data_IF_512416716729
#
_entry.id   IF_512416716729
#
_cell.length_a   1.000
_cell.length_b   1.000
_cell.length_c   1.000
_cell.angle_alpha   90.00
_cell.angle_beta   90.00
_cell.angle_gamma   90.00
#
_symmetry.space_group_name_H-M   'P 1'
#
loop_
_entity.id
_entity.type
_entity.pdbx_description
1 polymer ?
#
# COMPACT_ATOMS: atom_id res chain seq x y z
N UNK A 1 18.02 -19.76 8.83
CA UNK A 1 17.06 -20.20 8.01
C UNK A 1 17.33 -19.13 6.71
N UNK A 2 16.96 -20.75 5.77
CA UNK A 2 17.05 -20.06 4.27
C UNK A 2 15.40 -19.34 3.82
N UNK A 3 15.17 -18.01 3.81
CA UNK A 3 13.82 -17.43 3.56
C UNK A 3 13.75 -17.62 1.97
N UNK A 4 12.55 -18.04 2.24
CA UNK A 4 11.70 -18.51 1.09
C UNK A 4 10.46 -18.63 0.42
N UNK A 5 9.50 -18.59 -0.38
CA UNK A 5 8.31 -18.19 -0.67
C UNK A 5 7.23 -19.80 0.01
N UNK A 6 6.91 -19.26 0.88
CA UNK A 6 5.75 -20.04 1.39
C UNK A 6 4.81 -20.31 0.27
N UNK A 7 4.34 -19.64 -0.25
CA UNK A 7 2.84 -19.04 -1.78
C UNK A 7 4.22 -19.17 -2.95
N UNK A 8 3.90 -19.57 -3.92
CA UNK A 8 4.41 -19.78 -4.75
C UNK A 8 3.17 -19.20 -6.22
N UNK A 9 3.71 -19.01 -7.47
CA UNK A 9 3.02 -18.76 -8.27
C UNK A 9 4.31 -19.00 -9.35
N UNK A 10 4.14 -19.77 -10.52
CA UNK A 10 5.32 -20.03 -11.42
C UNK A 10 5.12 -19.05 -12.84
N UNK A 11 3.71 -18.48 -13.24
CA UNK A 11 3.32 -17.50 -13.87
C UNK A 11 2.51 -16.04 -13.19
N UNK A 12 2.68 -15.03 -14.02
CA UNK A 12 1.70 -13.86 -13.42
C UNK A 12 0.41 -14.20 -13.27
N UNK A 13 -0.53 -13.64 -13.00
CA UNK A 13 -2.24 -13.73 -12.43
C UNK A 13 -2.79 -15.46 -12.47
N UNK A 14 -1.74 -16.22 -12.06
CA UNK A 14 -2.32 -17.12 -11.72
C UNK A 14 -2.80 -17.16 -10.05
N UNK A 15 -3.94 -18.24 -10.23
CA UNK A 15 -4.26 -18.14 -8.87
C UNK A 15 -3.59 -19.26 -8.00
N UNK A 16 -3.58 -18.91 -6.34
CA UNK A 16 -2.53 -19.15 -5.50
C UNK A 16 -3.61 -20.00 -4.74
N UNK A 17 -2.84 -21.37 -4.55
CA UNK A 17 -4.26 -22.29 -3.67
C UNK A 17 -2.93 -21.83 -2.07
N UNK A 18 -4.03 -21.68 -1.35
CA UNK A 18 -3.62 -21.19 0.17
C UNK A 18 -3.89 -21.84 1.04
N UNK A 19 -4.92 -23.00 0.83
CA UNK A 19 -4.74 -23.56 1.57
C UNK A 19 -5.79 -24.80 1.51
N UNK A 20 -6.48 -25.78 1.92
CA UNK A 20 -7.55 -26.75 1.43
C UNK A 20 -8.02 -26.95 3.18
N UNK A 21 -9.32 -26.55 3.47
CA UNK A 21 -9.72 -26.54 4.86
C UNK A 21 -11.04 -27.57 5.13
N UNK A 22 -11.36 -27.99 6.10
CA UNK A 22 -12.44 -28.36 6.52
C UNK A 22 -13.47 -27.39 7.26
N UNK A 23 -14.50 -27.23 7.00
CA UNK A 23 -15.11 -26.04 6.74
C UNK A 23 -16.73 -26.13 7.05
N UNK A 24 -17.65 -25.46 7.64
CA UNK A 24 -19.07 -25.53 7.66
C UNK A 24 -19.68 -24.25 7.34
N UNK A 25 -20.25 -24.50 6.41
CA UNK A 25 -21.37 -23.41 5.24
C UNK A 25 -22.37 -23.33 6.13
N UNK A 26 -22.78 -22.39 7.03
CA UNK A 26 -23.68 -21.59 7.57
C UNK A 26 -24.79 -21.33 6.54
N UNK A 27 -26.11 -22.41 6.11
CA UNK A 27 -27.46 -21.27 5.65
C UNK A 27 -28.32 -21.36 6.58
N UNK A 28 -29.20 -20.78 5.77
CA UNK A 28 -30.77 -20.21 6.50
C UNK A 28 -31.43 -21.84 6.15
N UNK A 29 -31.29 -23.02 5.71
CA UNK A 29 -31.55 -24.22 6.03
C UNK A 29 -30.78 -25.31 6.85
N UNK A 30 -29.54 -24.83 7.36
CA UNK A 30 -28.96 -25.59 8.28
C UNK A 30 -27.25 -25.90 8.11
N UNK A 31 -26.84 -26.41 8.67
CA UNK A 31 -24.93 -26.11 8.93
C UNK A 31 -24.79 -27.52 7.81
N UNK A 32 -23.82 -27.33 6.92
CA UNK A 32 -23.66 -28.19 5.83
C UNK A 32 -21.93 -28.43 5.98
N UNK A 33 -21.22 -29.48 6.84
CA UNK A 33 -19.55 -29.51 6.92
C UNK A 33 -19.37 -29.89 5.19
N UNK A 34 -18.46 -28.99 5.01
CA UNK A 34 -17.47 -29.33 3.47
C UNK A 34 -15.97 -28.91 3.85
N UNK A 35 -15.43 -29.53 2.76
CA UNK A 35 -13.96 -28.92 2.47
C UNK A 35 -14.24 -27.73 1.24
N UNK A 36 -12.63 -26.60 1.69
CA UNK A 36 -12.85 -25.80 0.87
C UNK A 36 -11.53 -25.47 0.29
N UNK A 37 -11.54 -25.15 -0.85
CA UNK A 37 -10.19 -24.78 -1.27
C UNK A 37 -10.37 -23.59 -1.20
N UNK A 38 -9.29 -22.59 -0.91
CA UNK A 38 -8.64 -21.16 -0.41
C UNK A 38 -7.97 -20.50 -1.34
N UNK A 39 -8.46 -20.27 -2.33
CA UNK A 39 -7.78 -19.75 -3.31
C UNK A 39 -7.18 -17.94 -3.29
N UNK A 40 -5.88 -17.54 -3.75
CA UNK A 40 -5.76 -15.86 -3.94
C UNK A 40 -6.17 -16.20 -5.32
N UNK A 41 -7.29 -15.78 -5.64
CA UNK A 41 -7.26 -15.33 -6.93
C UNK A 41 -6.86 -14.04 -7.32
N UNK A 42 -6.47 -13.51 -8.93
CA UNK A 42 -5.62 -12.27 -9.03
C UNK A 42 -6.66 -11.35 -9.71
N UNK A 43 -7.80 -12.43 -10.54
CA UNK A 43 -8.88 -11.49 -11.19
C UNK A 43 -10.15 -11.68 -11.10
N UNK A 44 -11.27 -11.16 -11.44
CA UNK A 44 -10.93 -9.48 -12.38
C UNK A 44 -9.84 -8.42 -11.37
N UNK A 45 -10.30 -8.57 -9.88
CA UNK A 45 -9.76 -7.91 -9.07
C UNK A 45 -9.11 -9.28 -7.59
N UNK A 46 -7.68 -8.79 -7.35
CA UNK A 46 -7.55 -9.85 -6.88
C UNK A 46 -8.01 -10.00 -5.47
N UNK A 47 -8.49 -11.23 -5.03
CA UNK A 47 -9.16 -11.79 -3.37
C UNK A 47 -8.93 -13.04 -2.78
N UNK A 48 -9.36 -13.85 -1.87
CA UNK A 48 -9.61 -14.32 -1.34
C UNK A 48 -10.99 -15.68 -1.59
N UNK A 49 -10.69 -16.36 -2.23
CA UNK A 49 -12.02 -17.24 -2.23
C UNK A 49 -12.07 -18.35 -2.09
N UNK A 50 -13.03 -19.17 -1.58
CA UNK A 50 -13.56 -20.41 -1.01
C UNK A 50 -14.19 -20.75 -2.05
N UNK A 51 -13.98 -22.03 -2.49
CA UNK A 51 -14.52 -22.77 -3.41
C UNK A 51 -14.77 -23.99 -2.66
N UNK A 52 -16.07 -24.49 -3.04
CA UNK A 52 -17.05 -25.43 -1.65
C UNK A 52 -17.48 -26.26 -2.99
N UNK A 53 -17.41 -27.57 -2.63
CA UNK A 53 -17.57 -28.23 -3.92
C UNK A 53 -18.60 -29.96 -2.94
N UNK A 54 -19.85 -29.30 -2.90
CA UNK A 54 -20.97 -30.57 -2.26
C UNK A 54 -21.15 -31.35 -3.11
N UNK A 55 -20.37 -32.53 -2.77
CA UNK A 55 -20.70 -34.23 -3.52
C UNK A 55 -21.66 -34.55 -3.48
N UNK A 56 -21.88 -34.95 -4.40
CA UNK A 56 -23.21 -35.92 -4.33
C UNK A 56 -24.26 -35.82 -4.09
N UNK A 57 -25.14 -34.52 -3.87
CA UNK A 57 -26.02 -33.79 -3.22
C UNK A 57 -26.36 -32.28 -4.27
N UNK A 58 -27.30 -32.08 -4.89
CA UNK A 58 -28.29 -30.85 -5.26
C UNK A 58 -28.85 -30.01 -4.31
N UNK A 59 -27.97 -29.00 -3.32
CA UNK A 59 -28.35 -28.60 -2.01
C UNK A 59 -29.31 -27.50 -2.72
N UNK A 60 -30.80 -27.44 -2.46
CA UNK A 60 -31.84 -26.74 -2.84
C UNK A 60 -31.76 -25.05 -1.88
N UNK A 61 -30.36 -24.61 -2.40
CA UNK A 61 -30.25 -23.08 -1.44
C UNK A 61 -29.79 -22.16 -2.38
N UNK A 62 -30.46 -21.19 -2.11
CA UNK A 62 -29.63 -19.95 -3.35
C UNK A 62 -28.44 -18.98 -2.69
N UNK A 63 -27.96 -18.07 -3.63
CA UNK A 63 -26.72 -17.55 -3.15
C UNK A 63 -27.13 -16.58 -1.47
N UNK A 64 -28.43 -16.35 -1.10
CA UNK A 64 -28.52 -15.12 -0.70
C UNK A 64 -28.78 -16.51 1.05
N UNK A 65 -29.06 -17.58 0.76
CA UNK A 65 -29.19 -18.32 1.78
C UNK A 65 -27.91 -18.69 2.51
N UNK A 66 -26.87 -18.63 2.19
CA UNK A 66 -25.68 -18.36 2.74
C UNK A 66 -24.96 -17.41 3.36
N UNK A 67 -24.95 -17.35 5.09
CA UNK A 67 -24.53 -16.57 5.63
C UNK A 67 -22.84 -15.92 6.65
N UNK A 68 -22.29 -17.34 6.67
CA UNK A 68 -21.00 -17.14 7.16
C UNK A 68 -20.18 -18.66 6.28
N UNK A 69 -19.31 -18.71 6.77
CA UNK A 69 -18.19 -19.95 6.58
C UNK A 69 -17.54 -20.02 7.90
N UNK A 70 -17.37 -21.03 8.61
CA UNK A 70 -16.71 -21.29 9.89
C UNK A 70 -15.63 -22.10 9.62
N UNK A 71 -13.85 -21.83 9.61
CA UNK A 71 -13.04 -22.98 9.92
C UNK A 71 -13.10 -23.88 10.86
N UNK A 72 -13.34 -25.42 10.46
CA UNK A 72 -13.08 -26.16 11.81
C UNK A 72 -11.71 -26.53 11.72
N UNK A 73 -11.25 -26.85 13.05
CA UNK A 73 -9.80 -27.51 13.71
C UNK A 73 -9.42 -25.96 13.79
N UNK A 74 -9.37 -25.11 13.91
CA UNK A 74 -8.66 -23.42 14.12
C UNK A 74 -9.43 -22.74 14.41
N UNK A 75 -9.55 -23.17 15.71
CA UNK A 75 -10.60 -22.36 16.63
C UNK A 75 -12.05 -21.37 15.77
N UNK A 76 -12.32 -22.90 15.48
CA UNK A 76 -13.95 -22.22 15.48
C UNK A 76 -14.20 -21.03 14.31
N UNK A 77 -13.04 -20.57 13.48
CA UNK A 77 -13.18 -18.89 13.22
C UNK A 77 -14.22 -19.33 12.23
N UNK A 78 -15.23 -17.98 12.30
CA UNK A 78 -16.28 -17.42 12.06
C UNK A 78 -16.24 -16.30 10.93
N UNK A 79 -16.30 -16.69 9.44
CA UNK A 79 -16.29 -15.35 8.62
C UNK A 79 -17.33 -15.06 7.94
N UNK A 80 -17.96 -13.53 8.10
CA UNK A 80 -18.50 -13.06 6.98
C UNK A 80 -17.93 -13.09 5.97
N UNK A 81 -19.31 -12.92 4.81
CA UNK A 81 -19.21 -12.94 3.68
C UNK A 81 -20.26 -13.66 2.84
N UNK A 82 -20.11 -13.45 1.51
CA UNK A 82 -20.86 -13.58 0.51
C UNK A 82 -20.64 -14.76 -0.30
N UNK A 83 -21.89 -15.23 -1.04
CA UNK A 83 -22.26 -15.84 -1.73
C UNK A 83 -21.96 -15.23 -3.26
N UNK A 84 -20.68 -15.64 -4.04
CA UNK A 84 -20.64 -14.84 -5.41
C UNK A 84 -20.79 -15.95 -6.53
N UNK A 85 -21.04 -16.87 -6.17
CA UNK A 85 -21.18 -17.92 -7.69
C UNK A 85 -21.41 -19.33 -6.70
N UNK A 86 -22.81 -19.92 -7.56
CA UNK A 86 -23.30 -21.41 -7.06
C UNK A 86 -23.33 -21.72 -8.63
N UNK A 87 -23.26 -23.32 -8.87
CA UNK A 87 -23.35 -24.02 -9.71
C UNK A 87 -24.15 -25.28 -9.14
N UNK A 88 -24.87 -25.64 -10.16
CA UNK A 88 -25.34 -27.40 -10.11
C UNK A 88 -25.32 -27.91 -10.99
N UNK A 89 -24.93 -29.23 -11.19
CA UNK A 89 -24.33 -30.29 -12.23
C UNK A 89 -25.49 -31.41 -11.17
N UNK A 90 -25.78 -31.93 -12.20
CA UNK A 90 -26.58 -33.39 -12.24
C UNK A 90 -25.42 -34.87 -11.88
N UNK A 91 -23.98 -34.21 -12.41
CA UNK A 91 -23.34 -35.42 -12.53
C UNK A 91 -22.16 -34.93 -11.29
N UNK A 92 -22.06 -33.00 -11.03
CA UNK A 92 -20.74 -33.18 -10.28
C UNK A 92 -21.08 -32.79 -9.05
N UNK A 93 -22.68 -33.10 -8.63
CA UNK A 93 -23.07 -31.43 -7.42
C UNK A 93 -23.26 -30.38 -7.49
N UNK A 94 -23.27 -29.97 -6.75
CA UNK A 94 -23.14 -28.53 -6.29
C UNK A 94 -22.11 -27.92 -5.99
N UNK A 95 -21.90 -26.73 -6.44
CA UNK A 95 -20.37 -26.20 -6.06
C UNK A 95 -20.46 -24.42 -5.87
N UNK A 96 -19.87 -23.91 -4.55
CA UNK A 96 -19.96 -22.68 -4.16
C UNK A 96 -18.49 -21.95 -4.67
N UNK A 97 -18.92 -20.51 -4.62
CA UNK A 97 -17.66 -19.65 -4.89
C UNK A 97 -18.32 -18.41 -3.40
N UNK A 98 -17.13 -18.86 -2.83
CA UNK A 98 -17.85 -17.80 -1.15
C UNK A 98 -16.20 -16.45 -1.32
N UNK A 99 -17.00 -15.66 -1.06
CA UNK A 99 -15.88 -14.88 -0.66
C UNK A 99 -16.23 -13.62 0.49
N UNK A 100 -14.99 -13.84 1.67
CA UNK A 100 -14.50 -12.97 2.70
C UNK A 100 -15.27 -11.19 2.32
N UNK A 101 -16.45 -10.89 3.55
CA UNK A 101 -16.71 -9.46 3.37
C UNK A 101 -15.31 -8.44 3.27
N UNK A 102 -14.77 -9.19 4.32
CA UNK A 102 -13.27 -7.89 4.62
C UNK A 102 -12.32 -8.77 4.91
N UNK A 103 -10.32 -8.51 4.54
CA UNK A 103 -9.76 -8.70 4.52
C UNK A 103 -8.56 -8.02 5.29
N UNK A 104 -7.62 -8.27 6.04
CA UNK A 104 -7.13 -9.57 6.18
C UNK A 104 -7.95 -10.89 6.98
N UNK A 105 -8.03 -12.39 6.70
CA UNK A 105 -8.47 -13.36 7.32
C UNK A 105 -7.47 -13.65 8.10
N UNK A 106 -7.44 -14.03 9.81
CA UNK A 106 -6.51 -14.39 10.73
C UNK A 106 -7.35 -15.73 10.77
N UNK A 107 -6.41 -16.68 9.59
CA UNK A 107 -6.77 -18.06 9.48
C UNK A 107 -6.26 -18.76 10.98
N UNK A 108 -5.39 -18.61 11.60
CA UNK A 108 -4.42 -19.35 12.95
C UNK A 108 -4.06 -18.37 13.79
N UNK A 109 -4.43 -18.80 15.13
CA UNK A 109 -3.47 -17.98 15.68
C UNK A 109 -4.74 -16.70 16.36
N UNK A 110 -3.99 -16.30 17.51
CA UNK A 110 -5.09 -15.03 18.38
C UNK A 110 -3.81 -14.30 18.42
N UNK A 111 -4.53 -12.68 19.30
CA UNK A 111 -3.51 -11.42 19.11
C UNK A 111 -2.52 -11.88 20.18
N UNK A 112 -2.82 -12.76 21.56
CA UNK A 112 -1.80 -12.86 22.10
C UNK A 112 -0.56 -14.29 21.77
N UNK A 113 -1.19 -15.01 20.76
CA UNK A 113 -0.10 -16.22 19.97
C UNK A 113 1.09 -15.45 20.31
N UNK A 114 2.08 -16.30 20.51
CA UNK A 114 3.83 -16.01 20.43
C UNK A 114 4.34 -16.85 19.39
N UNK A 115 5.27 -15.34 18.38
CA UNK A 115 5.65 -15.82 17.30
C UNK A 115 7.25 -15.48 17.60
N UNK A 116 7.95 -16.20 16.57
CA UNK A 116 9.56 -15.91 17.00
C UNK A 116 10.07 -15.20 15.69
N UNK A 117 9.39 -15.68 14.67
CA UNK A 117 9.84 -14.87 13.22
C UNK A 117 8.39 -15.05 12.14
N UNK A 118 8.04 -14.31 11.20
CA UNK A 118 7.05 -14.49 10.17
C UNK A 118 7.05 -14.20 9.28
N UNK A 119 6.89 -14.91 7.81
CA UNK A 119 7.43 -14.57 6.59
C UNK A 119 5.80 -13.98 5.94
N UNK A 120 6.30 -13.02 4.93
CA UNK A 120 4.90 -12.67 4.44
C UNK A 120 6.10 -12.62 2.77
N UNK A 121 4.73 -12.20 1.58
CA UNK A 121 4.77 -11.96 0.55
C UNK A 121 4.71 -10.76 -0.11
N UNK A 122 5.44 -10.33 -1.18
CA UNK A 122 5.14 -9.21 -1.96
C UNK A 122 4.51 -8.88 -3.34
N UNK A 123 3.76 -9.01 -3.74
CA UNK A 123 3.06 -8.57 -5.26
C UNK A 123 3.30 -7.04 -5.46
N UNK A 124 3.89 -7.30 -7.04
CA UNK A 124 3.94 -6.19 -7.62
C UNK A 124 5.25 -4.55 -7.12
N UNK A 125 6.12 -5.10 -6.29
CA UNK A 125 6.80 -4.34 -5.89
C UNK A 125 7.65 -3.93 -7.04
N UNK A 126 8.44 -2.50 -7.29
CA UNK A 126 9.76 -2.16 -8.38
C UNK A 126 10.45 -3.00 -7.75
N UNK A 127 11.74 -3.54 -9.16
CA UNK A 127 13.06 -3.78 -8.75
C UNK A 127 13.69 -2.60 -8.46
N UNK A 128 13.76 -3.24 -6.95
CA UNK A 128 14.74 -2.25 -6.05
C UNK A 128 16.37 -2.93 -5.95
N UNK A 129 17.38 -2.21 -6.28
CA UNK A 129 18.60 -2.46 -5.99
C UNK A 129 19.19 -2.26 -4.31
N UNK A 130 19.03 -3.21 -3.90
CA UNK A 130 19.42 -3.36 -2.14
C UNK A 130 20.65 -2.80 -1.98
N UNK A 131 21.07 -2.07 -0.81
CA UNK A 131 22.05 -1.89 -0.31
C UNK A 131 22.93 -3.25 0.11
N UNK A 132 22.41 -4.89 0.00
CA UNK A 132 22.85 -5.88 0.40
C UNK A 132 22.57 -6.27 -0.98
N UNK A 133 23.22 -7.74 -1.65
CA UNK A 133 23.25 -8.71 -2.79
C UNK A 133 23.74 -9.39 -2.28
N UNK A 134 22.93 -10.82 -2.72
CA UNK A 134 23.14 -12.24 -2.40
C UNK A 134 23.63 -12.47 -4.08
N UNK A 135 23.19 -14.16 -4.05
CA UNK A 135 22.89 -14.87 -5.41
C UNK A 135 22.60 -16.20 -5.01
N UNK A 136 21.53 -16.46 -6.31
CA UNK A 136 20.68 -17.77 -6.09
C UNK A 136 20.67 -18.32 -7.48
N UNK A 137 20.72 -20.01 -7.27
CA UNK A 137 20.81 -20.13 -8.70
C UNK A 137 19.48 -21.28 -9.08
N UNK A 138 18.88 -21.13 -9.79
CA UNK A 138 17.56 -21.53 -10.65
C UNK A 138 18.05 -22.16 -12.03
N UNK A 139 18.41 -23.63 -12.02
CA UNK A 139 18.58 -24.34 -13.22
C UNK A 139 20.02 -24.10 -13.05
N UNK A 140 20.83 -23.94 -14.40
CA UNK A 140 21.90 -23.68 -14.78
C UNK A 140 22.48 -22.13 -14.63
N UNK A 141 21.39 -21.53 -14.32
CA UNK A 141 21.60 -19.64 -14.14
C UNK A 141 21.80 -19.61 -12.81
N UNK A 142 22.36 -18.35 -12.43
CA UNK A 142 22.58 -17.27 -11.51
C UNK A 142 22.16 -16.23 -11.47
N UNK A 143 21.42 -15.78 -10.14
CA UNK A 143 20.40 -14.64 -10.28
C UNK A 143 21.11 -13.67 -8.80
N UNK A 144 21.38 -12.44 -8.93
CA UNK A 144 21.47 -11.16 -8.34
C UNK A 144 20.06 -11.49 -7.64
N UNK A 145 20.19 -11.49 -5.85
CA UNK A 145 19.22 -11.24 -5.11
C UNK A 145 19.65 -10.39 -4.57
N UNK A 146 18.78 -8.86 -4.28
CA UNK A 146 18.54 -7.54 -3.97
C UNK A 146 18.19 -7.41 -2.68
N UNK A 147 18.73 -6.90 -1.29
CA UNK A 147 17.97 -7.14 -0.35
C UNK A 147 18.30 -5.50 0.50
N UNK A 148 17.05 -5.18 1.70
CA UNK A 148 16.87 -4.57 2.14
C UNK A 148 16.43 -4.84 3.92
N UNK A 149 17.12 -3.93 4.33
CA UNK A 149 17.12 -4.63 5.95
C UNK A 149 15.84 -3.42 6.33
N UNK A 150 15.29 -3.52 7.05
CA UNK A 150 14.78 -2.48 7.58
C UNK A 150 14.13 -2.59 8.67
N UNK A 151 15.28 -1.81 10.12
CA UNK A 151 15.28 -1.70 11.09
C UNK A 151 14.75 -0.77 11.76
N UNK A 152 13.66 -1.08 12.90
CA UNK A 152 12.88 -0.02 13.78
C UNK A 152 13.55 -0.45 14.99
N UNK A 153 13.79 0.32 16.04
CA UNK A 153 14.23 -0.41 17.52
C UNK A 153 14.83 -1.28 17.35
N UNK A 154 14.15 -2.72 17.73
CA UNK A 154 14.39 -3.90 17.98
C UNK A 154 13.86 -4.91 17.04
N UNK A 155 12.99 -4.51 16.06
CA UNK A 155 12.31 -4.74 14.77
C UNK A 155 13.24 -5.17 14.00
N UNK A 156 13.66 -6.33 12.97
CA UNK A 156 14.29 -6.17 11.60
C UNK A 156 12.74 -7.04 10.76
N UNK A 157 12.96 -5.68 9.95
CA UNK A 157 12.23 -6.79 8.60
C UNK A 157 13.24 -6.95 7.64
N UNK A 158 13.27 -7.86 7.03
CA UNK A 158 13.91 -8.36 5.96
C UNK A 158 13.40 -8.27 4.59
N UNK A 159 13.41 -7.36 3.58
CA UNK A 159 12.71 -7.97 2.26
C UNK A 159 13.62 -8.27 0.78
N UNK A 160 13.42 -9.21 0.63
CA UNK A 160 14.54 -9.83 -0.70
C UNK A 160 13.90 -9.85 -2.28
N UNK A 161 14.45 -10.07 -3.48
CA UNK A 161 13.69 -9.92 -4.41
C UNK A 161 13.73 -11.75 -4.12
N UNK A 162 12.99 -12.04 -5.85
CA UNK A 162 13.07 -13.45 -5.74
C UNK A 162 14.00 -13.54 -7.21
N UNK A 163 14.28 -14.94 -7.16
CA UNK A 163 15.07 -15.31 -8.78
C UNK A 163 13.89 -15.08 -9.79
N UNK A 164 12.81 -14.61 -9.58
CA UNK A 164 12.13 -14.70 -10.89
C UNK A 164 11.75 -13.16 -11.16
N UNK A 165 12.01 -12.43 -9.84
CA UNK A 165 11.47 -10.73 -9.88
C UNK A 165 11.57 -9.62 -11.42
N UNK A 166 12.77 -9.97 -11.93
CA UNK A 166 13.14 -9.09 -13.36
C UNK A 166 12.31 -9.45 -14.36
N UNK A 167 11.88 -11.03 -14.42
CA UNK A 167 10.97 -11.87 -15.44
C UNK A 167 9.67 -11.22 -15.38
N UNK A 168 8.68 -11.40 -13.84
CA UNK A 168 8.11 -11.17 -13.37
C UNK A 168 7.40 -9.42 -13.79
N UNK A 169 8.72 -8.67 -13.49
CA UNK A 169 8.15 -7.70 -13.83
C UNK A 169 7.90 -6.94 -15.11
N UNK A 170 8.74 -7.63 -16.26
CA UNK A 170 8.47 -7.51 -17.60
C UNK A 170 7.54 -8.21 -18.13
N UNK A 171 6.91 -9.25 -17.39
CA UNK A 171 5.62 -9.72 -17.66
C UNK A 171 4.36 -8.67 -17.43
N UNK A 172 4.50 -8.63 -15.81
CA UNK A 172 3.74 -7.13 -15.60
C UNK A 172 3.51 -5.84 -16.31
N UNK A 173 4.33 -5.35 -17.01
CA UNK A 173 4.40 -4.06 -18.02
C UNK A 173 4.24 -4.24 -19.19
N UNK A 174 4.00 -5.59 -19.38
CA UNK A 174 3.40 -6.22 -21.15
C UNK A 174 1.53 -6.23 -20.84
N UNK A 175 1.56 -7.07 -19.86
CA UNK A 175 0.60 -7.69 -19.24
C UNK A 175 -0.46 -7.42 -18.26
N UNK A 176 -0.01 -6.26 -17.57
CA UNK A 176 -0.64 -5.88 -16.44
C UNK A 176 -1.35 -6.97 -14.97
N UNK A 177 -1.76 -6.53 -14.28
CA UNK A 177 -2.05 -8.07 -13.52
C UNK A 177 -1.72 -8.08 -11.77
N UNK A 178 -1.02 -9.37 -11.56
CA UNK A 178 -0.47 -9.60 -10.02
C UNK A 178 0.41 -10.60 -10.26
N UNK A 179 2.06 -10.24 -10.07
CA UNK A 179 3.32 -11.04 -9.50
C UNK A 179 4.02 -11.02 -8.84
N UNK A 180 4.43 -12.27 -8.11
CA UNK A 180 5.00 -12.45 -6.63
C UNK A 180 6.08 -11.57 -6.97
N UNK A 181 6.81 -10.71 -6.26
CA UNK A 181 7.49 -9.89 -6.62
C UNK A 181 8.97 -9.89 -5.94
N UNK A 182 8.54 -10.34 -4.48
CA UNK A 182 9.53 -9.82 -2.99
C UNK A 182 8.77 -10.99 -2.22
N UNK A 183 9.88 -11.21 -1.48
CA UNK A 183 9.44 -11.79 0.05
C UNK A 183 9.87 -11.30 1.06
N UNK A 184 9.29 -11.14 2.16
CA UNK A 184 10.00 -10.74 3.19
C UNK A 184 9.95 -11.42 4.53
N UNK A 185 10.74 -11.17 5.76
CA UNK A 185 10.84 -12.01 7.49
C UNK A 185 10.56 -10.35 8.39
N UNK A 186 10.17 -10.77 9.37
CA UNK A 186 9.57 -10.02 9.99
C UNK A 186 10.28 -10.84 11.39
N UNK A 187 11.49 -10.47 12.22
CA UNK A 187 11.61 -10.70 13.44
C UNK A 187 12.11 -9.81 14.82
N UNK A 188 12.40 -9.88 15.86
CA UNK A 188 13.14 -8.93 16.53
C UNK A 188 13.78 -9.32 16.41
N UNK A 189 15.48 -8.40 17.37
CA UNK A 189 16.46 -8.42 17.81
C UNK A 189 16.52 -9.60 18.52
N UNK A 190 18.04 -10.30 18.34
CA UNK A 190 18.38 -11.68 19.39
C UNK A 190 16.72 -12.83 19.48
N UNK A 191 16.10 -12.82 18.68
CA UNK A 191 15.49 -13.77 18.30
C UNK A 191 14.26 -14.21 19.42
N UNK A 192 13.91 -12.46 19.95
CA UNK A 192 12.67 -12.33 20.94
C UNK A 192 11.35 -12.37 20.79
N UNK A 193 10.67 -13.54 21.08
CA UNK A 193 9.68 -13.32 20.57
C UNK A 193 8.27 -12.50 20.54
N UNK A 194 7.34 -12.46 19.74
CA UNK A 194 6.31 -11.55 19.79
C UNK A 194 5.28 -11.74 19.68
N UNK A 195 4.32 -10.80 19.87
CA UNK A 195 2.66 -11.52 20.08
C UNK A 195 2.01 -11.40 18.57
N UNK A 196 0.90 -12.10 17.84
CA UNK A 196 0.02 -11.60 17.27
C UNK A 196 -0.46 -10.37 16.57
N UNK A 197 -0.46 -9.93 17.32
CA UNK A 197 -0.95 -8.31 17.87
C UNK A 197 -0.17 -7.22 17.25
N UNK A 198 1.28 -8.35 18.02
CA UNK A 198 2.59 -6.75 17.40
C UNK A 198 3.05 -7.03 15.94
N UNK A 199 2.63 -8.30 15.34
CA UNK A 199 2.55 -8.56 14.00
C UNK A 199 1.95 -7.68 13.17
N UNK A 200 0.39 -7.80 13.69
CA UNK A 200 -0.47 -7.39 13.39
C UNK A 200 0.10 -5.47 12.85
N UNK A 201 0.52 -4.81 13.85
CA UNK A 201 0.85 -3.49 13.80
C UNK A 201 2.19 -3.10 13.13
N UNK A 202 3.03 -3.99 13.20
CA UNK A 202 4.19 -3.82 12.44
C UNK A 202 4.20 -4.05 10.54
N UNK A 203 3.24 -5.04 10.10
CA UNK A 203 2.59 -5.20 8.97
C UNK A 203 1.94 -4.16 8.60
N UNK A 204 0.81 -3.65 9.29
CA UNK A 204 0.32 -2.51 9.06
C UNK A 204 1.24 -0.85 8.77
N UNK A 205 2.61 -0.88 9.69
CA UNK A 205 2.98 0.27 9.31
C UNK A 205 3.67 -0.29 7.80
N UNK A 206 4.13 -0.98 7.58
CA UNK A 206 4.75 -1.87 6.68
C UNK A 206 4.13 -1.95 5.72
N UNK A 207 2.76 -2.14 6.12
CA UNK A 207 2.24 -1.76 4.42
C UNK A 207 1.83 -0.31 4.25
N UNK A 208 1.90 0.64 4.63
CA UNK A 208 1.42 2.28 4.42
C UNK A 208 3.04 2.78 3.97
N UNK A 209 4.03 2.44 4.38
CA UNK A 209 5.47 2.68 4.35
C UNK A 209 5.77 2.00 2.81
N UNK A 210 5.92 0.98 2.24
CA UNK A 210 5.38 0.24 0.73
C UNK A 210 5.07 0.72 -0.01
N UNK A 211 3.66 1.39 0.34
CA UNK A 211 2.67 1.99 -0.66
C UNK A 211 3.05 2.99 -0.81
N UNK A 212 3.93 3.97 0.12
CA UNK A 212 4.35 5.63 0.22
C UNK A 212 5.47 5.47 -0.77
N UNK A 213 6.42 4.37 -0.69
CA UNK A 213 7.63 3.95 -1.41
C UNK A 213 7.49 4.11 -3.00
N UNK A 214 6.50 3.22 -3.00
CA UNK A 214 5.68 2.80 -4.46
C UNK A 214 4.83 3.78 -4.91
N UNK A 215 4.14 4.19 -4.51
CA UNK A 215 3.09 5.79 -5.16
C UNK A 215 2.08 5.02 -4.87
N UNK A 216 1.79 3.94 -4.71
CA UNK A 216 0.59 2.65 -4.78
C UNK A 216 0.32 2.11 -4.07
N UNK A 217 -0.58 1.29 -3.41
CA UNK A 217 -0.91 0.46 -2.54
C UNK A 217 0.09 -0.98 -3.10
N UNK A 218 0.60 -1.10 -1.77
CA UNK A 218 1.87 -2.65 -1.89
C UNK A 218 1.79 -3.06 -0.84
N UNK A 219 0.62 -4.06 0.17
CA UNK A 219 0.77 -4.41 1.06
C UNK A 219 1.80 -5.64 0.79
N UNK A 220 2.49 -6.29 2.41
CA UNK A 220 2.72 -7.59 2.57
C UNK A 220 1.58 -8.16 2.50
N UNK A 221 1.13 -9.66 1.94
CA UNK A 221 0.53 -10.04 2.12
C UNK A 221 0.79 -11.90 2.48
N UNK A 222 -0.17 -12.49 2.73
CA UNK A 222 -0.44 -14.09 2.95
C UNK A 222 0.53 -14.19 3.91
N UNK A 223 0.88 -13.49 5.34
CA UNK A 223 1.83 -13.67 6.00
C UNK A 223 1.71 -14.74 7.09
N UNK A 224 2.63 -15.37 7.75
CA UNK A 224 2.69 -16.78 8.33
C UNK A 224 3.54 -16.29 9.65
N UNK A 225 3.25 -16.62 10.83
CA UNK A 225 3.99 -16.45 11.56
C UNK A 225 4.75 -18.36 12.80
N UNK A 226 5.91 -18.06 13.12
CA UNK A 226 6.41 -19.06 13.34
C UNK A 226 6.90 -19.51 14.46
N UNK A 227 6.74 -20.27 15.52
CA UNK A 227 7.07 -20.60 16.83
C UNK A 227 8.77 -20.79 16.84
N UNK A 228 9.36 -21.08 17.41
CA UNK A 228 11.00 -21.17 18.09
C UNK A 228 11.22 -22.53 17.10
N UNK A 229 9.88 -23.61 17.42
CA UNK A 229 10.08 -24.88 17.15
C UNK A 229 10.44 -24.76 15.09
N UNK A 230 9.97 -23.63 14.43
CA UNK A 230 9.54 -23.59 13.28
C UNK A 230 8.27 -23.92 12.62
N UNK A 231 7.03 -24.58 13.94
CA UNK A 231 5.54 -24.40 13.33
C UNK A 231 5.12 -23.59 13.12
N UNK A 232 4.02 -23.54 12.54
CA UNK A 232 3.18 -22.80 12.07
C UNK A 232 2.64 -22.46 12.90
N UNK A 233 2.26 -21.09 13.48
CA UNK A 233 1.37 -20.83 14.84
C UNK A 233 0.48 -19.49 14.27
N UNK A 234 1.08 -19.26 13.51
CA UNK A 234 -0.08 -17.93 13.34
C UNK A 234 0.22 -17.49 11.59
N UNK A 235 -1.43 -17.38 11.47
CA UNK A 235 -1.31 -16.77 9.79
C UNK A 235 -2.46 -16.03 9.70
N UNK A 236 -2.41 -14.87 8.68
CA UNK A 236 -2.86 -13.85 8.09
C UNK A 236 -2.92 -14.12 6.92
N UNK A 237 -4.09 -13.71 6.12
CA UNK A 237 -4.53 -14.00 4.77
C UNK A 237 -5.56 -12.72 4.01
N UNK A 238 -4.61 -12.26 2.87
CA UNK A 238 -4.93 -10.66 2.48
C UNK A 238 -4.69 -10.52 0.93
N UNK A 239 -4.59 -10.34 0.20
CA UNK A 239 -4.39 -10.22 -1.33
C UNK A 239 -3.75 -9.03 -1.67
N UNK A 240 -2.92 -8.63 -2.25
CA UNK A 240 -2.57 -7.91 -3.38
C UNK A 240 -3.73 -6.72 -3.57
N UNK A 241 -3.43 -5.75 -2.90
CA UNK A 241 -4.55 -4.79 -3.56
C UNK A 241 -4.89 -3.69 -4.83
N UNK A 242 -3.74 -3.76 -5.05
CA UNK A 242 -3.34 -3.14 -6.26
C UNK A 242 -2.89 -3.98 -7.54
N UNK A 243 -3.07 -4.08 -9.06
CA UNK A 243 -2.88 -4.23 -9.62
C UNK A 243 -1.15 -3.58 -10.70
N UNK A 244 -0.87 -4.29 -11.50
CA UNK A 244 0.37 -3.33 -11.61
C UNK A 244 0.36 -2.17 -12.24
N UNK A 245 1.06 -1.54 -11.70
CA UNK A 245 1.23 -0.27 -11.77
C UNK A 245 2.45 0.37 -11.53
N UNK A 246 2.78 1.49 -12.21
CA UNK A 246 4.52 2.15 -11.99
C UNK A 246 4.23 3.00 -11.85
N UNK A 247 3.73 4.21 -10.75
CA UNK A 247 3.91 5.69 -10.79
C UNK A 247 4.75 6.07 -9.91
N UNK A 248 4.99 7.13 -10.63
CA UNK A 248 5.83 8.03 -10.13
C UNK A 248 6.36 8.03 -8.74
N UNK A 249 7.00 7.71 -7.77
CA UNK A 249 7.46 8.30 -6.16
C UNK A 249 8.21 8.41 -6.03
N UNK A 250 8.49 9.51 -4.70
CA UNK A 250 10.03 10.03 -4.23
C UNK A 250 11.21 9.02 -4.32
N UNK A 251 10.39 7.77 -4.20
CA UNK A 251 11.92 6.51 -4.07
C UNK A 251 11.99 5.94 -5.49
N UNK A 252 13.54 6.06 -5.12
CA UNK A 252 14.27 5.62 -6.93
C UNK A 252 14.33 4.14 -6.31
N UNK A 253 14.28 3.29 -7.60
CA UNK A 253 14.59 1.71 -7.81
C UNK A 253 15.76 1.51 -7.59
N UNK A 254 16.88 2.41 -7.97
CA UNK A 254 18.28 2.12 -7.98
C UNK A 254 18.87 2.69 -6.23
N UNK A 255 17.98 3.59 -5.70
CA UNK A 255 18.51 3.84 -4.47
C UNK A 255 18.09 3.30 -2.92
N UNK A 256 18.44 2.24 -3.01
CA UNK A 256 17.63 1.51 -1.81
C UNK A 256 17.84 1.50 -0.77
N UNK A 257 18.83 2.68 -0.40
CA UNK A 257 19.61 3.39 1.21
C UNK A 257 18.37 4.54 1.33
N UNK A 258 17.11 4.75 0.16
CA UNK A 258 16.06 6.28 0.82
C UNK A 258 15.27 5.09 1.70
N UNK A 259 14.91 3.60 1.22
CA UNK A 259 13.96 3.06 2.14
C UNK A 259 14.65 2.65 3.63
N UNK A 260 16.29 2.33 3.59
CA UNK A 260 16.24 1.77 4.72
C UNK A 260 16.99 3.36 5.42
N UNK A 261 16.77 4.70 5.36
CA UNK A 261 17.54 5.61 6.09
C UNK A 261 15.78 6.62 6.28
N UNK A 262 14.33 5.96 5.20
CA UNK A 262 13.31 6.46 5.86
C UNK A 262 12.38 5.91 6.73
N UNK A 263 12.32 4.72 7.02
CA UNK A 263 11.69 3.72 7.74
C UNK A 263 11.95 3.63 9.13
N UNK A 264 12.93 3.76 9.87
CA UNK A 264 12.84 3.76 11.35
C UNK A 264 12.16 5.27 11.55
N UNK A 265 12.65 6.54 10.95
CA UNK A 265 11.91 7.52 11.21
C UNK A 265 10.34 7.58 10.51
N UNK A 266 9.64 7.11 9.43
CA UNK A 266 8.43 6.68 9.45
C UNK A 266 7.57 5.88 10.90
N UNK A 267 8.08 4.55 11.10
CA UNK A 267 7.78 3.58 12.01
C UNK A 267 7.58 4.22 13.15
N UNK A 268 8.62 5.32 13.99
CA UNK A 268 8.12 6.38 14.71
C UNK A 268 7.11 7.35 14.65
N UNK A 269 6.64 7.51 13.69
CA UNK A 269 5.42 8.88 13.40
C UNK A 269 4.30 7.71 13.63
N UNK A 270 4.44 6.81 13.11
CA UNK A 270 3.42 5.47 13.04
C UNK A 270 2.68 5.17 14.27
N UNK A 271 3.95 4.76 15.06
CA UNK A 271 3.95 4.84 16.45
C UNK A 271 3.41 5.91 17.61
N UNK A 272 3.69 7.27 16.58
CA UNK A 272 3.38 7.92 17.78
C UNK A 272 2.26 8.83 17.52
N UNK A 273 1.33 8.92 18.83
CA UNK A 273 -0.45 9.17 19.22
C UNK A 273 -0.59 10.65 18.57
N UNK A 274 -0.09 11.17 18.76
CA UNK A 274 -0.43 12.80 17.53
C UNK A 274 -0.51 12.49 16.25
N UNK A 275 0.62 11.91 16.05
CA UNK A 275 1.07 11.61 14.39
C UNK A 275 -0.18 10.32 13.74
N UNK A 276 0.00 9.57 13.84
CA UNK A 276 -0.55 7.99 13.73
C UNK A 276 -1.82 7.76 12.72
N UNK A 277 -2.77 8.79 13.28
CA UNK A 277 -4.14 8.96 11.98
C UNK A 277 -3.79 9.86 10.59
N UNK A 278 -2.88 11.13 11.05
CA UNK A 278 -2.43 12.10 9.91
C UNK A 278 -1.86 11.37 8.47
N UNK A 279 -1.17 10.82 9.51
CA UNK A 279 0.00 10.19 8.31
C UNK A 279 -0.64 8.56 7.37
N UNK A 280 -1.27 8.22 8.23
CA UNK A 280 -2.47 6.77 8.02
C UNK A 280 -3.44 7.71 6.31
N UNK A 281 -3.96 8.64 6.80
CA UNK A 281 -4.88 9.95 6.21
C UNK A 281 -3.89 10.28 4.88
N UNK A 282 -2.92 10.99 5.26
CA UNK A 282 -2.24 11.20 3.99
C UNK A 282 -1.40 10.47 3.30
N UNK A 283 -1.12 9.39 3.88
CA UNK A 283 -0.60 7.98 2.81
C UNK A 283 -2.03 7.40 1.73
N UNK A 284 -3.29 7.44 2.69
CA UNK A 284 -4.62 6.90 1.94
C UNK A 284 -4.42 7.91 0.54
N UNK A 285 -4.59 9.27 0.99
CA UNK A 285 -5.22 9.92 -0.29
C UNK A 285 -3.48 10.71 -1.01
N UNK A 286 -2.81 10.25 -0.85
CA UNK A 286 -1.59 10.68 -2.06
C UNK A 286 -1.71 9.49 -2.32
N UNK A 287 -1.89 7.94 -2.21
CA UNK A 287 -1.85 6.70 -2.94
C UNK A 287 -2.90 6.97 -4.08
N UNK A 288 -4.24 7.71 -3.70
CA UNK A 288 -5.42 8.01 -4.24
C UNK A 288 -5.46 8.93 -5.50
N UNK A 289 -4.66 10.06 -4.88
CA UNK A 289 -4.08 11.59 -6.04
C UNK A 289 -2.72 10.72 -7.15
N UNK A 290 -2.33 9.82 -6.59
CA UNK A 290 -1.20 9.38 -7.73
C UNK A 290 -1.62 8.44 -8.86
N UNK A 291 -3.07 8.23 -8.93
CA UNK A 291 -3.25 7.41 -9.84
C UNK A 291 -4.06 8.38 -11.15
N UNK A 292 -3.23 7.82 -12.15
CA UNK A 292 -3.24 8.86 -12.92
C UNK A 292 -3.61 8.44 -14.32
N UNK A 293 -4.25 7.34 -14.62
CA UNK A 293 -4.98 6.33 -15.65
C UNK A 293 -5.55 7.17 -16.83
N UNK A 294 -6.29 8.59 -16.21
CA UNK A 294 -6.98 9.39 -16.76
C UNK A 294 -6.83 11.12 -16.24
N UNK A 295 -7.49 11.87 -17.36
CA UNK A 295 -7.74 13.59 -17.20
C UNK A 295 -8.21 13.61 -16.09
N UNK A 296 -9.74 12.56 -15.93
CA UNK A 296 -9.98 13.12 -14.65
C UNK A 296 -9.44 13.15 -13.24
N UNK A 297 -8.98 11.53 -13.32
CA UNK A 297 -7.98 11.38 -12.18
C UNK A 297 -7.42 12.14 -11.73
N UNK A 298 -6.69 13.47 -12.81
CA UNK A 298 -5.67 14.32 -12.37
C UNK A 298 -6.44 15.52 -11.61
N UNK A 299 -7.49 15.45 -11.69
CA UNK A 299 -8.10 16.85 -11.30
C UNK A 299 -8.36 16.31 -9.92
N UNK A 300 -9.06 14.90 -9.81
CA UNK A 300 -9.43 14.21 -8.39
C UNK A 300 -7.54 14.58 -7.94
N UNK A 301 -6.54 13.94 -8.17
CA UNK A 301 -5.33 14.06 -7.61
C UNK A 301 -4.95 15.23 -7.10
N UNK A 302 -5.32 15.93 -8.10
CA UNK A 302 -4.92 17.87 -7.19
C UNK A 302 -5.83 17.83 -5.74
N UNK A 303 -7.33 17.82 -5.89
CA UNK A 303 -8.37 17.43 -5.10
C UNK A 303 -7.43 17.16 -3.75
N UNK A 304 -7.11 15.83 -4.09
CA UNK A 304 -7.18 14.60 -2.75
C UNK A 304 -5.70 15.14 -2.44
N UNK A 305 -4.58 15.45 -3.21
CA UNK A 305 -3.14 15.82 -2.58
C UNK A 305 -3.09 17.02 -1.41
N UNK A 306 -4.17 18.35 -1.92
CA UNK A 306 -4.49 19.37 -1.58
C UNK A 306 -5.08 19.16 0.00
N UNK A 307 -6.18 18.28 -0.01
CA UNK A 307 -6.57 17.55 1.42
C UNK A 307 -5.66 17.17 2.28
N UNK A 308 -4.97 16.13 1.80
CA UNK A 308 -3.68 15.84 2.60
C UNK A 308 -3.06 16.61 3.18
N UNK A 309 -2.45 17.48 2.38
CA UNK A 309 -1.66 18.63 2.59
C UNK A 309 -2.38 19.41 3.86
N UNK A 310 -3.85 19.74 3.55
CA UNK A 310 -4.27 20.31 4.76
C UNK A 310 -4.65 19.77 6.25
N UNK A 311 -4.82 18.76 5.81
CA UNK A 311 -4.62 17.65 7.27
C UNK A 311 -3.24 17.38 7.72
N UNK A 312 -2.29 17.23 7.11
CA UNK A 312 -0.69 17.14 7.56
C UNK A 312 -0.16 19.21 8.18
N UNK A 313 -1.00 20.06 7.96
CA UNK A 313 -0.98 21.19 7.79
C UNK A 313 -1.36 21.67 9.25
N UNK A 314 -2.79 21.11 9.66
CA UNK A 314 -3.74 20.91 11.26
C UNK A 314 -2.87 20.38 11.90
N UNK A 315 -2.84 19.07 12.18
CA UNK A 315 -1.63 18.18 12.50
C UNK A 315 -0.42 18.85 13.09
N UNK A 316 0.25 19.78 11.99
CA UNK A 316 1.50 20.31 12.78
C UNK A 316 1.21 21.88 12.98
N UNK A 317 0.52 22.48 12.73
CA UNK A 317 0.30 23.78 13.35
C UNK A 317 -0.52 23.70 14.44
N UNK A 318 -2.04 22.85 14.56
CA UNK A 318 -2.37 22.77 15.58
C UNK A 318 -2.07 22.12 17.12
N UNK A 319 -1.62 20.75 16.24
CA UNK A 319 -1.97 19.76 17.74
C UNK A 319 -0.30 19.57 18.12
N UNK A 320 0.73 19.66 17.27
CA UNK A 320 2.04 18.89 17.36
C UNK A 320 2.62 20.25 17.66
N UNK A 321 2.95 21.37 16.86
CA UNK A 321 3.59 22.53 17.32
C UNK A 321 2.97 23.62 18.55
N UNK A 322 1.42 23.47 18.07
CA UNK A 322 0.80 24.85 18.93
C UNK A 322 0.32 26.00 18.23
N UNK A 323 0.93 26.13 17.22
CA UNK A 323 0.81 27.64 16.86
C UNK A 323 -0.23 28.23 16.63
N UNK A 324 -1.14 27.17 16.66
CA UNK A 324 -3.10 27.42 16.27
C UNK A 324 -3.72 27.30 16.99
N UNK A 325 -4.65 27.85 17.34
CA UNK A 325 -5.70 27.37 17.64
C UNK A 325 -6.40 26.11 16.44
N UNK A 326 -7.53 25.58 16.59
CA UNK A 326 -8.42 24.59 16.06
C UNK A 326 -8.89 26.06 15.38
N UNK A 327 -9.86 26.88 15.74
CA UNK A 327 -10.18 27.92 15.13
C UNK A 327 -9.41 28.74 14.28
N UNK A 328 -8.49 29.42 15.38
CA UNK A 328 -7.84 30.49 14.02
C UNK A 328 -6.84 29.31 12.79
N UNK A 329 -7.04 28.11 13.04
CA UNK A 329 -6.46 27.68 11.73
C UNK A 329 -7.55 27.39 10.79
N UNK A 330 -8.97 27.21 11.27
CA UNK A 330 -9.97 27.55 10.09
C UNK A 330 -10.52 28.29 9.30
N UNK A 331 -10.28 29.78 10.09
CA UNK A 331 -10.24 30.84 9.47
C UNK A 331 -9.18 31.19 8.40
N UNK A 332 -8.49 30.28 8.63
CA UNK A 332 -7.45 30.47 7.04
C UNK A 332 -7.43 30.69 5.36
N UNK A 333 -7.22 31.02 4.66
CA UNK A 333 -7.62 30.36 3.62
C UNK A 333 -6.21 28.78 3.08
N UNK A 334 -7.16 28.22 2.60
CA UNK A 334 -5.76 27.07 2.24
C UNK A 334 -4.67 27.27 1.80
N UNK A 335 -4.64 28.29 0.70
CA UNK A 335 -3.00 29.10 0.21
C UNK A 335 -2.67 29.17 1.82
N UNK A 336 -2.54 29.88 2.59
CA UNK A 336 -2.04 30.31 4.06
C UNK A 336 -2.02 29.05 4.83
N UNK A 337 -2.61 28.12 5.02
CA UNK A 337 -2.30 26.66 5.56
C UNK A 337 -0.75 26.10 4.83
N UNK A 338 -0.88 26.01 3.44
CA UNK A 338 -0.17 25.13 2.97
C UNK A 338 1.14 26.16 2.98
N UNK A 339 1.01 27.64 2.88
CA UNK A 339 2.69 28.30 3.16
C UNK A 339 3.05 28.10 4.53
N UNK A 340 2.11 28.39 5.73
CA UNK A 340 2.49 27.69 6.48
C UNK A 340 3.24 26.56 7.07
N UNK A 341 1.98 25.39 6.28
CA UNK A 341 3.07 24.35 6.57
C UNK A 341 4.45 24.04 5.95
N UNK A 342 4.36 24.70 4.74
CA UNK A 342 5.38 24.75 3.48
C UNK A 342 7.06 25.59 4.40
N UNK A 343 6.47 26.95 4.82
CA UNK A 343 7.60 27.59 5.47
C UNK A 343 8.01 26.85 7.04
N UNK A 344 7.02 26.19 7.68
CA UNK A 344 7.54 26.14 9.03
C UNK A 344 8.51 24.36 8.70
N UNK A 345 8.36 23.98 7.40
CA UNK A 345 9.07 22.72 7.52
C UNK A 345 10.21 23.03 6.01
N UNK A 346 10.66 23.97 5.74
CA UNK A 346 11.68 24.18 5.15
C UNK A 346 11.37 23.84 3.61
N UNK A 347 10.02 24.11 3.00
CA UNK A 347 10.02 23.34 2.08
C UNK A 347 10.13 24.44 0.85
N UNK A 348 10.89 24.90 0.04
CA UNK A 348 10.49 26.20 -0.95
C UNK A 348 8.97 26.39 -1.68
N UNK A 349 8.53 27.63 -1.63
CA UNK A 349 7.37 27.54 -1.90
C UNK A 349 6.98 28.73 -3.37
N UNK A 350 7.97 29.33 -3.79
CA UNK A 350 7.98 29.40 -5.39
C UNK A 350 7.64 28.38 -5.94
N UNK A 351 7.19 29.08 -7.33
CA UNK A 351 7.16 28.00 -8.55
C UNK A 351 8.42 27.84 -9.36
N UNK A 352 8.71 25.89 -9.29
CA UNK A 352 10.06 25.44 -9.49
C UNK A 352 10.39 26.25 -11.44
N UNK A 353 11.35 26.33 -11.65
CA UNK A 353 11.71 26.35 -12.75
C UNK A 353 11.18 25.54 -14.14
N UNK A 354 11.21 24.45 -13.52
CA UNK A 354 10.78 23.22 -14.48
C UNK A 354 9.47 23.10 -14.85
N UNK A 355 8.64 24.29 -14.43
CA UNK A 355 7.20 24.03 -14.32
C UNK A 355 6.96 25.46 -15.58
N UNK A 356 6.82 25.28 -16.72
CA UNK A 356 7.01 26.67 -17.46
C UNK A 356 5.85 27.11 -17.79
N UNK A 357 4.89 26.43 -17.85
CA UNK A 357 3.55 26.54 -18.12
C UNK A 357 2.86 27.17 -17.13
N UNK A 358 3.03 26.58 -16.04
CA UNK A 358 2.40 27.01 -14.65
C UNK A 358 3.48 28.67 -13.99
N UNK A 359 4.31 28.42 -14.55
CA UNK A 359 5.46 29.90 -14.44
C UNK A 359 4.67 31.10 -14.96
N UNK A 360 4.15 30.90 -16.16
CA UNK A 360 3.56 31.92 -17.35
C UNK A 360 2.56 32.10 -16.85
N UNK A 361 1.48 31.06 -16.73
CA UNK A 361 -0.11 31.40 -16.01
C UNK A 361 0.27 32.28 -14.55
N UNK A 362 1.34 31.67 -13.63
CA UNK A 362 1.32 32.52 -12.38
C UNK A 362 1.49 33.80 -12.94
N UNK A 363 2.55 34.53 -13.97
CA UNK A 363 3.22 35.96 -14.16
C UNK A 363 1.39 36.58 -14.18
N UNK A 364 0.60 35.75 -15.33
CA UNK A 364 -0.15 36.56 -16.15
C UNK A 364 -1.48 36.66 -14.89
N UNK A 365 -1.94 35.72 -14.22
CA UNK A 365 -2.64 35.74 -13.31
C UNK A 365 -2.35 36.70 -11.76
N UNK A 366 -0.73 37.07 -11.80
CA UNK A 366 -0.33 37.50 -10.62
C UNK A 366 -0.46 36.71 -9.58
N UNK A 367 -0.14 35.52 -9.76
CA UNK A 367 -0.40 34.66 -8.35
C UNK A 367 1.16 35.07 -7.64
N UNK A 368 1.20 34.72 -6.05
CA UNK A 368 1.89 35.20 -5.53
C UNK A 368 2.57 34.25 -5.53
N UNK A 369 2.49 33.33 -5.25
CA UNK A 369 3.75 31.58 -4.90
C UNK A 369 2.85 30.42 -5.46
N UNK A 370 3.20 29.12 -5.51
CA UNK A 370 2.46 28.31 -5.73
C UNK A 370 1.49 27.73 -4.73
N UNK A 371 1.27 27.83 -3.39
CA UNK A 371 0.49 27.67 -2.61
C UNK A 371 -0.86 28.58 -3.57
N UNK A 372 -0.46 29.49 -3.29
CA UNK A 372 -1.42 30.36 -4.48
C UNK A 372 -2.33 29.94 -5.85
N UNK A 373 -1.14 29.35 -6.42
CA UNK A 373 -1.33 28.94 -7.59
C UNK A 373 -2.24 27.63 -7.81
N UNK A 374 -1.96 26.64 -6.92
CA UNK A 374 -2.79 25.28 -6.62
C UNK A 374 -3.91 25.43 -6.02
N UNK A 375 -4.12 26.48 -5.22
CA UNK A 375 -5.25 26.60 -4.48
C UNK A 375 -6.31 27.43 -5.38
N UNK A 376 -5.87 28.11 -6.08
CA UNK A 376 -7.27 29.27 -7.36
C UNK A 376 -7.26 28.02 -8.44
N UNK A 377 -6.33 26.52 -8.63
CA UNK A 377 -6.66 25.59 -9.74
C UNK A 377 -7.60 24.85 -9.24
N UNK A 378 -7.46 24.37 -7.89
CA UNK A 378 -8.75 23.32 -7.17
C UNK A 378 -9.65 24.28 -7.21
N UNK A 379 -9.61 25.54 -6.45
CA UNK A 379 -11.12 26.15 -6.21
C UNK A 379 -12.09 26.82 -8.03
N UNK A 380 -11.16 26.45 -9.22
CA UNK A 380 -11.98 26.55 -10.13
C UNK A 380 -12.03 25.19 -11.18
N UNK A 381 -12.34 23.58 -9.99
CA UNK A 381 -12.76 22.66 -10.29
C UNK A 381 -13.91 22.39 -9.57
N UNK A 382 -13.94 22.52 -8.61
CA UNK A 382 -14.77 22.60 -7.39
C UNK A 382 -16.03 23.68 -7.66
N UNK A 383 -15.68 24.51 -7.79
CA UNK A 383 -17.03 26.06 -7.87
C UNK A 383 -17.36 26.20 -8.96
N UNK A 384 -18.69 25.88 -9.34
CA UNK A 384 -19.14 26.12 -10.36
C UNK A 384 -19.56 27.90 -11.42
N UNK A 385 -18.94 28.64 -10.36
CA UNK A 385 -18.89 29.80 -10.78
C UNK A 385 -17.83 30.78 -10.67
N UNK A 386 -16.56 29.82 -10.76
CA UNK A 386 -15.36 30.61 -10.89
C UNK A 386 -14.82 31.02 -12.18
N UNK A 387 -14.45 32.28 -11.56
CA UNK A 387 -14.43 33.57 -12.52
C UNK A 387 -13.08 32.56 -13.80
N UNK A 388 -12.44 31.72 -13.56
CA UNK A 388 -11.21 31.33 -14.47
C UNK A 388 -11.19 29.64 -14.85
N UNK A 389 -13.03 28.91 -14.44
CA UNK A 389 -13.30 27.78 -14.95
C UNK A 389 -12.93 27.14 -16.00
N UNK A 390 -12.14 26.27 -16.31
CA UNK A 390 -12.08 25.85 -17.92
C UNK A 390 -10.65 26.56 -18.80
N UNK A 391 -10.15 27.68 -17.54
CA UNK A 391 -8.77 28.08 -18.41
C UNK A 391 -7.45 27.61 -17.61
N UNK A 392 -7.27 26.52 -17.01
CA UNK A 392 -6.28 25.59 -16.30
C UNK A 392 -5.54 24.48 -17.11
N UNK A 393 -6.56 24.21 -18.29
CA UNK A 393 -6.47 22.81 -18.85
C UNK A 393 -4.92 22.48 -19.51
N UNK A 394 -4.18 23.93 -19.75
CA UNK A 394 -2.70 23.52 -20.29
C UNK A 394 -1.87 23.59 -19.00
N UNK A 395 -2.20 23.70 -17.76
CA UNK A 395 -1.66 23.73 -16.61
C UNK A 395 -1.31 22.18 -15.16
N UNK A 396 -2.93 21.85 -15.84
CA UNK A 396 -3.70 21.11 -14.43
C UNK A 396 -2.46 20.13 -14.49
N UNK A 397 -2.02 19.32 -15.48
CA UNK A 397 -0.90 18.32 -14.94
C UNK A 397 0.39 18.96 -14.73
N UNK A 398 0.98 19.97 -14.56
CA UNK A 398 2.02 20.35 -13.60
C UNK A 398 1.58 20.65 -12.51
N UNK A 399 0.75 21.43 -12.14
CA UNK A 399 -0.31 21.82 -10.95
C UNK A 399 -0.22 20.07 -10.14
N UNK A 400 -0.87 19.03 -10.77
CA UNK A 400 -0.73 17.71 -10.42
C UNK A 400 0.72 17.76 -9.90
N UNK A 401 1.31 17.16 -11.07
CA UNK A 401 3.04 17.05 -10.36
C UNK A 401 3.49 17.98 -9.30
N UNK A 402 3.38 18.83 -8.89
CA UNK A 402 3.64 20.07 -8.14
C UNK A 402 2.59 19.44 -7.35
N UNK A 403 1.53 19.54 -6.62
CA UNK A 403 0.91 19.22 -5.45
C UNK A 403 1.61 18.05 -4.76
N UNK A 404 1.56 16.78 -5.66
CA UNK A 404 1.89 15.29 -5.00
C UNK A 404 3.83 15.58 -4.95
N UNK A 405 4.62 16.63 -5.30
CA UNK A 405 5.90 16.69 -4.86
C UNK A 405 6.23 17.93 -3.10
N UNK A 406 5.19 18.56 -3.04
CA UNK A 406 4.82 18.92 -1.76
C UNK A 406 4.68 17.92 -1.01
N UNK A 407 3.35 17.50 -1.24
CA UNK A 407 3.00 16.01 -0.37
C UNK A 407 3.97 15.51 0.07
N UNK A 408 4.54 14.78 -0.96
CA UNK A 408 5.72 13.61 -0.97
C UNK A 408 6.80 14.66 0.37
N UNK A 409 7.29 15.51 -0.20
CA UNK A 409 8.43 16.37 0.93
C UNK A 409 7.92 16.91 2.08
N UNK A 410 6.80 16.85 2.04
CA UNK A 410 5.74 17.22 3.47
C UNK A 410 5.91 15.73 4.18
N UNK A 411 5.67 14.90 3.88
CA UNK A 411 5.91 13.70 4.40
C UNK A 411 7.14 13.18 5.02
N UNK A 412 7.83 13.33 3.94
CA UNK A 412 9.43 13.04 4.37
C UNK A 412 9.83 13.94 5.45
N UNK A 413 9.48 15.35 4.98
CA UNK A 413 10.01 16.45 6.29
C UNK A 413 9.82 16.20 7.86
N UNK A 414 8.46 15.70 7.61
CA UNK A 414 7.67 15.48 8.99
C UNK A 414 8.59 13.97 9.83
N UNK A 415 8.69 13.07 8.55
CA UNK A 415 9.34 11.92 9.24
C UNK A 415 10.81 12.33 9.27
N UNK A 416 11.38 13.52 9.51
CA UNK A 416 12.74 14.20 9.50
C UNK A 416 13.76 13.37 8.71
N UNK A 417 13.44 13.17 7.66
CA UNK A 417 14.28 12.50 6.52
C UNK A 417 15.29 14.06 5.88
N UNK A 418 16.18 13.14 5.44
CA UNK A 418 17.05 13.57 5.11
C UNK A 418 18.39 13.35 4.06
N UNK A 419 18.30 12.36 3.47
CA UNK A 419 18.39 11.87 2.48
C UNK A 419 18.26 12.48 0.66
N UNK A 420 18.63 11.13 -0.22
CA UNK A 420 17.95 11.80 -1.31
C UNK A 420 16.77 11.52 -1.90
N UNK A 421 16.01 12.08 -2.77
CA UNK A 421 14.81 11.30 -3.16
C UNK A 421 14.61 11.42 -4.92
N UNK A 422 13.85 11.33 -5.47
CA UNK A 422 13.80 11.38 -6.87
C UNK A 422 12.32 12.23 -7.06
N UNK A 423 12.84 13.74 -7.58
CA UNK A 423 12.06 14.57 -7.95
C UNK A 423 11.45 14.59 -8.83
N UNK A 424 9.81 13.79 -8.91
CA UNK A 424 8.98 14.17 -9.58
C UNK A 424 8.65 15.05 -10.66
N UNK A 425 9.44 16.44 -10.42
CA UNK A 425 9.27 17.44 -11.50
C UNK A 425 10.51 17.72 -12.40
N UNK A 426 11.62 16.97 -12.10
CA UNK A 426 12.44 16.81 -12.99
C UNK A 426 13.08 15.50 -13.47
N UNK A 427 12.88 14.90 -12.62
CA UNK A 427 14.00 13.21 -12.76
C UNK A 427 12.86 12.79 -14.43
N UNK A 428 14.02 12.00 -15.11
CA UNK A 428 13.95 12.06 -16.25
C UNK A 428 14.20 10.08 -16.62
N UNK A 429 15.45 9.66 -15.66
CA UNK A 429 15.08 8.14 -15.75
C UNK A 429 15.23 7.96 -14.34
N UNK A 430 15.62 6.46 -14.17
CA UNK A 430 15.71 5.79 -12.81
C UNK A 430 17.32 5.55 -12.26
N UNK A 431 17.63 5.61 -11.23
CA UNK A 431 18.76 6.51 -10.62
C UNK A 431 18.71 7.99 -10.46
N UNK A 432 18.27 8.79 -11.07
CA UNK A 432 18.30 9.92 -10.63
C UNK A 432 17.51 10.42 -9.20
N UNK A 433 18.46 11.00 -8.40
CA UNK A 433 17.86 11.48 -7.53
C UNK A 433 18.85 12.24 -6.76
N UNK A 434 18.81 13.47 -5.87
CA UNK A 434 18.98 14.71 -5.54
C UNK A 434 18.60 14.98 -3.93
N UNK A 435 19.44 15.54 -3.53
CA UNK A 435 18.94 15.27 -2.04
C UNK A 435 18.09 16.48 -1.96
N UNK A 436 17.00 16.36 -0.65
CA UNK A 436 15.93 16.81 -0.49
C UNK A 436 16.56 18.34 0.30
N UNK A 437 15.51 19.49 0.15
CA UNK A 437 15.84 20.87 -0.19
C UNK A 437 15.65 21.60 0.96
N UNK A 438 15.85 20.92 2.09
CA UNK A 438 16.16 21.31 3.69
C UNK A 438 17.63 21.06 4.70
N UNK A 439 18.21 20.20 2.94
CA UNK A 439 19.35 19.79 3.72
C UNK A 439 20.72 21.28 3.11
#
# INVERSE_FOLDING_TARGET
MELKPIYKSDEINEPILISEEPVIVKTTKGDSPQTARIVLEQFPKSRIRFHIDFKDKIYPFSLDDVKSVVLTGRNNLEWEGFAIGLTHSTKEGSSLTWSPRSEPLIARGIGDTEISYAVFHIFNFKECFGPRRSSETRGNSMYAIFHFDLVWKDWHVEIKSLTTTSETIKQLEKSGGYGLTHIGSVKKKNDVTFKGKELKDILYGLRLFLSFAKGTWCPPVLCIGFNKDNEKVWESWNSPHSSWQAPMSWHDAHHGDQLTGLFPKFMDMWSDEIWKDAIQEAIYWYISANDHLSSIEIEKGIILSQTALERLAYEYAVNYKRLLTPKGFKDLWASDKFRLLFSSIDIPIDIPDSLKNLKTMAAELKWIDAPHGLTEIRNSMIHPDHKHKGKFNDVVFEAWKLSLWYLELAILRICGYEGTYSNRLVSRFVGEAENVPWK
#
